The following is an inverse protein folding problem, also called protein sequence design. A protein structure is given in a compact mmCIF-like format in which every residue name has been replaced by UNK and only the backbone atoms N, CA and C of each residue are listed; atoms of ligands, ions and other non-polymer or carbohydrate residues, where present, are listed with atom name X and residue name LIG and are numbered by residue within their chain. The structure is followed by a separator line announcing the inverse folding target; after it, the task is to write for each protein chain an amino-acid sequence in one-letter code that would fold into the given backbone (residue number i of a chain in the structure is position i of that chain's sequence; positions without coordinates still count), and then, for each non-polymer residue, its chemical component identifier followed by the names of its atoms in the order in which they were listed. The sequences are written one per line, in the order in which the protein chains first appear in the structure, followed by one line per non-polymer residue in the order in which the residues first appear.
data_IF_797598178914
#
_entry.id   IF_797598178914
#
_cell.length_a   1.000
_cell.length_b   1.000
_cell.length_c   1.000
_cell.angle_alpha   90.00
_cell.angle_beta   90.00
_cell.angle_gamma   90.00
#
_symmetry.space_group_name_H-M   'P 1'
#
loop_
_entity.id
_entity.type
_entity.pdbx_description
1 polymer ?
#
# COMPACT_ATOMS: atom_id res chain seq x y z
N UNK A 1 -8.01 16.48 -23.86
CA UNK A 1 -9.33 15.08 -23.52
C UNK A 1 -9.05 14.68 -22.34
N UNK A 2 -10.03 14.79 -21.48
CA UNK A 2 -9.89 13.93 -20.41
C UNK A 2 -9.48 12.47 -20.32
N UNK A 3 -8.84 11.63 -19.73
CA UNK A 3 -8.53 9.79 -20.12
C UNK A 3 -9.92 9.19 -20.12
N UNK A 4 -10.07 8.54 -21.24
CA UNK A 4 -11.77 7.18 -21.37
C UNK A 4 -11.31 6.63 -19.91
N UNK A 5 -12.86 6.63 -19.01
CA UNK A 5 -12.94 5.88 -18.02
C UNK A 5 -13.62 4.45 -18.73
N UNK A 6 -13.35 3.29 -18.32
CA UNK A 6 -14.18 2.35 -19.23
C UNK A 6 -14.95 1.46 -18.09
N UNK A 7 -16.04 0.75 -17.34
CA UNK A 7 -16.55 0.04 -16.40
C UNK A 7 -16.57 -1.36 -17.24
N UNK A 8 -15.67 -2.21 -16.23
CA UNK A 8 -15.48 -3.78 -16.76
C UNK A 8 -15.86 -4.93 -15.75
N UNK A 9 -16.37 -5.76 -15.64
CA UNK A 9 -16.61 -6.92 -14.91
C UNK A 9 -15.30 -7.39 -14.16
N UNK A 10 -16.17 -7.45 -12.82
CA UNK A 10 -15.02 -7.70 -11.59
C UNK A 10 -14.32 -8.98 -11.63
N UNK A 11 -12.65 -8.76 -12.16
CA UNK A 11 -12.10 -9.72 -12.53
C UNK A 11 -12.12 -10.48 -11.50
N UNK A 12 -11.98 -12.33 -12.09
CA UNK A 12 -11.88 -13.36 -11.21
C UNK A 12 -10.74 -13.50 -10.58
N UNK A 13 -10.48 -13.72 -9.17
CA UNK A 13 -8.93 -13.75 -9.09
C UNK A 13 -9.24 -15.36 -8.38
N UNK A 14 -8.49 -16.40 -8.48
CA UNK A 14 -8.14 -17.63 -8.33
C UNK A 14 -7.53 -17.28 -6.89
N UNK A 15 -7.63 -17.99 -5.75
CA UNK A 15 -7.72 -18.35 -4.47
C UNK A 15 -7.31 -17.40 -3.35
N UNK A 16 -8.74 -15.84 -4.01
CA UNK A 16 -9.18 -14.74 -3.43
C UNK A 16 -8.92 -15.24 -2.04
N UNK A 17 -8.67 -14.76 -0.86
CA UNK A 17 -9.09 -15.00 0.54
C UNK A 17 -9.65 -13.50 1.30
N UNK A 18 -10.45 -13.58 1.53
CA UNK A 18 -11.94 -12.78 2.27
C UNK A 18 -11.12 -13.02 3.81
N UNK A 19 -11.16 -11.78 4.42
CA UNK A 19 -10.67 -11.61 6.18
C UNK A 19 -11.40 -11.76 6.41
N UNK A 20 -12.99 -11.45 6.45
CA UNK A 20 -13.90 -12.13 7.23
C UNK A 20 -15.18 -12.94 6.98
N UNK A 21 -14.49 -14.19 6.07
CA UNK A 21 -15.41 -15.05 5.44
C UNK A 21 -15.89 -14.51 4.29
N UNK A 22 -16.24 -15.52 2.96
CA UNK A 22 -16.75 -15.22 2.27
C UNK A 22 -17.82 -14.55 2.51
N UNK A 23 -18.33 -13.47 1.19
CA UNK A 23 -19.52 -12.87 1.39
C UNK A 23 -20.55 -13.46 0.51
N UNK A 24 -21.65 -12.88 0.95
CA UNK A 24 -22.84 -13.60 -0.07
C UNK A 24 -23.09 -13.11 -1.37
N UNK A 25 -22.73 -11.39 -1.54
CA UNK A 25 -22.05 -10.91 -2.82
C UNK A 25 -21.02 -10.03 -2.84
N UNK A 26 -20.76 -9.43 -3.92
CA UNK A 26 -19.92 -8.29 -3.94
C UNK A 26 -20.29 -7.25 -4.96
N UNK A 27 -21.32 -6.89 -5.31
CA UNK A 27 -22.72 -6.49 -6.49
C UNK A 27 -21.88 -4.70 -5.93
N UNK A 28 -21.76 -4.81 -4.88
CA UNK A 28 -21.11 -2.99 -4.46
C UNK A 28 -20.19 -2.74 -5.15
N UNK A 29 -18.90 -3.48 -5.52
CA UNK A 29 -17.62 -3.33 -6.30
C UNK A 29 -17.56 -2.78 -7.59
N UNK A 30 -16.90 -1.54 -8.05
CA UNK A 30 -17.03 -0.93 -9.07
C UNK A 30 -15.93 -1.23 -9.72
N UNK A 31 -15.64 -2.21 -10.86
CA UNK A 31 -14.24 -2.23 -11.60
C UNK A 31 -14.30 -1.09 -12.87
N UNK A 32 -12.93 -0.56 -12.85
CA UNK A 32 -12.83 0.29 -14.08
C UNK A 32 -11.94 0.34 -14.47
N UNK A 33 -11.20 0.95 -15.60
CA UNK A 33 -9.89 0.87 -16.08
C UNK A 33 -10.21 2.27 -16.76
N UNK A 34 -8.81 2.98 -16.34
CA UNK A 34 -8.48 4.60 -17.35
C UNK A 34 -7.10 4.36 -18.03
N UNK A 35 -7.57 4.56 -19.19
CA UNK A 35 -6.80 4.70 -20.72
C UNK A 35 -5.30 5.20 -20.16
N UNK A 36 -4.30 4.78 -20.05
CA UNK A 36 -3.04 4.76 -19.99
C UNK A 36 -2.62 4.58 -17.96
N UNK A 37 -3.67 4.11 -17.14
CA UNK A 37 -3.48 4.32 -16.33
C UNK A 37 -4.03 2.99 -15.24
N UNK A 38 -4.09 1.46 -16.17
CA UNK A 38 -4.68 0.17 -15.45
C UNK A 38 -6.31 0.68 -14.93
N UNK A 39 -6.16 -1.14 -14.20
CA UNK A 39 -6.81 -0.73 -13.34
C UNK A 39 -7.53 -0.45 -11.78
N UNK A 40 -8.51 -0.03 -11.67
CA UNK A 40 -9.15 0.55 -10.44
C UNK A 40 -10.26 -0.48 -9.72
N UNK A 41 -10.45 0.03 -8.74
CA UNK A 41 -11.70 -0.39 -7.97
C UNK A 41 -12.15 0.46 -6.85
N UNK A 42 -13.38 0.79 -6.82
CA UNK A 42 -14.36 1.38 -5.71
C UNK A 42 -15.28 0.78 -5.08
N UNK A 43 -15.76 1.60 -3.71
CA UNK A 43 -16.95 0.91 -2.94
C UNK A 43 -17.26 -0.51 -2.30
N UNK A 44 -15.63 -0.98 -2.38
CA UNK A 44 -15.38 -2.30 -1.48
C UNK A 44 -15.31 -2.28 -0.50
N UNK A 45 -16.99 -3.02 -0.04
CA UNK A 45 -17.41 -3.84 1.46
C UNK A 45 -16.64 -4.91 2.04
N UNK A 46 -16.09 -5.36 0.75
CA UNK A 46 -15.38 -6.86 1.32
C UNK A 46 -14.12 -7.20 1.29
N UNK A 47 -13.30 -6.84 1.97
CA UNK A 47 -11.75 -6.68 1.87
C UNK A 47 -10.85 -8.17 1.86
N UNK A 48 -10.46 -8.46 0.89
CA UNK A 48 -9.93 -9.94 0.43
C UNK A 48 -8.12 -9.74 0.12
N UNK A 49 -7.43 -10.60 0.68
CA UNK A 49 -6.21 -10.80 -0.02
C UNK A 49 -6.31 -11.64 -1.41
N UNK A 50 -5.41 -11.03 -2.11
CA UNK A 50 -5.25 -11.73 -3.41
C UNK A 50 -3.90 -12.37 -3.71
N UNK A 51 -3.85 -13.47 -3.21
CA UNK A 51 -2.20 -13.94 -3.78
C UNK A 51 -1.53 -14.18 -4.90
N UNK A 52 0.05 -13.81 -4.40
CA UNK A 52 0.67 -13.77 -5.81
C UNK A 52 2.33 -15.06 -4.96
N UNK A 53 1.93 -16.27 -5.49
CA UNK A 53 2.78 -17.15 -4.53
C UNK A 53 3.98 -17.30 -5.84
N UNK A 54 5.07 -17.42 -5.16
CA UNK A 54 6.35 -17.81 -6.19
C UNK A 54 6.40 -19.90 -6.00
N UNK A 55 7.01 -19.97 -6.95
CA UNK A 55 7.15 -21.74 -6.91
C UNK A 55 7.94 -21.59 -5.76
N UNK A 56 7.59 -22.95 -5.06
CA UNK A 56 8.15 -23.34 -3.68
C UNK A 56 9.60 -23.08 -3.48
N UNK A 57 10.82 -23.75 -4.70
CA UNK A 57 12.04 -23.59 -4.88
C UNK A 57 12.45 -22.24 -4.92
N UNK A 58 11.74 -21.19 -5.50
CA UNK A 58 12.30 -20.07 -5.44
C UNK A 58 11.86 -19.02 -4.24
N UNK A 59 10.60 -19.19 -3.50
CA UNK A 59 10.15 -18.69 -2.12
C UNK A 59 11.81 -18.27 -0.96
N UNK A 60 11.54 -16.98 -0.89
CA UNK A 60 12.78 -16.53 -0.26
C UNK A 60 12.25 -16.38 1.56
N UNK A 61 11.17 -17.03 1.89
CA UNK A 61 10.85 -17.29 3.29
C UNK A 61 10.20 -15.73 4.27
N UNK A 62 9.99 -14.96 2.79
CA UNK A 62 9.10 -13.78 3.33
C UNK A 62 7.74 -13.45 2.73
N UNK A 63 7.37 -12.64 3.25
CA UNK A 63 6.01 -12.26 2.67
C UNK A 63 5.57 -10.67 2.74
N UNK A 64 5.13 -10.02 1.81
CA UNK A 64 4.59 -8.64 1.37
C UNK A 64 3.47 -8.45 1.29
N UNK A 65 2.68 -7.75 2.07
CA UNK A 65 1.03 -7.28 2.19
C UNK A 65 1.40 -6.20 1.40
N UNK A 66 0.51 -5.89 0.23
CA UNK A 66 0.62 -5.09 -0.53
C UNK A 66 -0.77 -4.18 -0.73
N UNK A 67 -0.31 -2.76 0.10
CA UNK A 67 -1.94 -2.32 0.12
C UNK A 67 -1.40 -0.62 -1.11
N UNK A 68 -2.93 -0.82 -1.98
CA UNK A 68 -2.66 -0.43 -3.02
C UNK A 68 -3.09 1.52 -2.72
N UNK A 69 -2.79 2.53 -3.43
CA UNK A 69 -3.14 3.81 -2.62
C UNK A 69 -4.44 3.83 -3.54
N UNK A 70 -5.23 5.34 -3.60
CA UNK A 70 -6.53 5.39 -4.16
C UNK A 70 -7.63 6.30 -3.11
N UNK A 71 -6.49 7.35 -1.94
CA UNK A 71 -6.49 8.07 -1.01
C UNK A 71 -8.11 7.75 0.05
N UNK A 72 -7.91 6.03 -0.19
CA UNK A 72 -9.11 5.43 0.74
C UNK A 72 -10.54 5.70 -0.20
N UNK A 73 -10.57 5.69 -1.20
CA UNK A 73 -12.07 6.14 -2.22
C UNK A 73 -12.03 5.37 -3.03
N UNK A 74 -10.73 4.58 -3.88
CA UNK A 74 -10.43 3.63 -4.48
C UNK A 74 -8.79 2.78 -4.36
N UNK A 75 -8.96 1.99 -5.15
CA UNK A 75 -7.51 1.11 -5.04
C UNK A 75 -6.93 1.31 -7.09
N UNK A 76 -5.85 1.75 -6.88
CA UNK A 76 -5.21 1.74 -7.87
C UNK A 76 -4.14 0.20 -8.13
N UNK A 77 -5.23 -0.82 -8.87
CA UNK A 77 -4.56 -2.03 -9.04
C UNK A 77 -3.74 -1.97 -10.02
N UNK A 78 -3.45 -1.30 -11.05
CA UNK A 78 -2.66 -1.25 -11.62
C UNK A 78 -1.10 -1.30 -11.23
N UNK A 79 -0.23 0.21 -11.38
CA UNK A 79 0.56 0.02 -10.74
C UNK A 79 1.46 -0.46 -9.30
N UNK A 80 0.15 -0.04 -8.59
CA UNK A 80 0.38 0.06 -6.84
C UNK A 80 -0.65 -1.66 -6.28
N UNK A 81 -0.63 -2.17 -7.38
CA UNK A 81 -1.50 -4.04 -7.26
C UNK A 81 -0.63 -4.80 -7.88
N UNK A 82 -1.12 -5.01 -8.93
CA UNK A 82 -0.67 -6.54 -9.77
C UNK A 82 0.74 -6.63 -10.23
N UNK A 83 1.15 -5.15 -10.81
CA UNK A 83 2.49 -4.99 -10.94
C UNK A 83 3.71 -5.10 -10.29
N UNK A 84 3.30 -4.74 -8.70
CA UNK A 84 4.40 -4.73 -7.67
C UNK A 84 4.06 -5.93 -6.89
N UNK A 85 2.65 -6.53 -6.67
CA UNK A 85 2.52 -8.36 -6.40
C UNK A 85 3.90 -9.19 -7.42
N UNK A 86 3.68 -8.62 -9.33
CA UNK A 86 4.36 -9.69 -9.78
C UNK A 86 5.95 -9.78 -9.48
N UNK A 87 6.52 -8.12 -9.42
CA UNK A 87 7.73 -7.94 -8.67
C UNK A 87 7.81 -8.68 -7.36
N UNK A 88 7.40 -8.68 -6.62
CA UNK A 88 7.43 -9.21 -5.71
C UNK A 88 7.90 -10.99 -5.63
N UNK A 89 6.74 -11.43 -6.08
CA UNK A 89 6.96 -12.59 -6.48
C UNK A 89 7.98 -13.59 -7.25
N UNK A 90 8.46 -12.51 -8.23
CA UNK A 90 9.08 -12.94 -9.11
C UNK A 90 10.94 -12.44 -8.17
N UNK A 91 10.79 -11.87 -7.14
CA UNK A 91 11.93 -11.69 -6.19
C UNK A 91 11.52 -12.98 -5.13
N UNK A 92 10.61 -13.82 -5.62
CA UNK A 92 10.91 -15.00 -4.28
C UNK A 92 9.71 -14.91 -2.98
N UNK A 93 9.69 -13.14 -3.03
CA UNK A 93 8.33 -13.19 -1.84
C UNK A 93 6.90 -13.76 -2.10
N UNK A 94 6.15 -14.46 -0.74
CA UNK A 94 4.80 -14.69 -0.86
C UNK A 94 4.19 -13.06 -0.81
N UNK A 95 3.45 -12.70 -2.26
CA UNK A 95 2.63 -11.37 -2.76
C UNK A 95 1.33 -11.71 -2.05
N UNK A 96 1.07 -10.34 -1.53
CA UNK A 96 -0.32 -10.28 -1.34
C UNK A 96 -1.04 -9.14 -1.29
N UNK A 97 -2.29 -8.78 -2.60
CA UNK A 97 -2.37 -7.65 -2.34
C UNK A 97 -3.76 -7.62 -1.71
N UNK A 98 -3.87 -6.48 -1.20
CA UNK A 98 -4.94 -6.02 -0.08
C UNK A 98 -6.18 -5.39 -0.47
N UNK A 99 -7.37 -5.47 -1.08
CA UNK A 99 -8.53 -5.26 -1.16
C UNK A 99 -8.92 -4.74 -0.02
N UNK A 100 -8.22 -4.05 0.33
CA UNK A 100 -8.84 -3.26 1.69
C UNK A 100 -10.43 -2.43 1.53
N UNK A 101 -11.31 -2.13 2.82
CA UNK A 101 -12.55 -1.68 2.25
C UNK A 101 -12.42 0.43 2.27
N UNK A 102 -12.93 0.83 1.14
CA UNK A 102 -12.78 1.57 1.10
C UNK A 102 -14.16 2.86 1.79
N UNK A 103 -13.93 4.07 1.25
CA UNK A 103 -15.30 5.23 1.78
C UNK A 103 -15.94 4.84 0.51
N UNK A 104 -17.33 4.58 0.79
CA UNK A 104 -18.47 4.76 0.04
C UNK A 104 -18.13 5.89 -1.05
N UNK A 105 -18.59 6.01 -2.59
CA UNK A 105 -18.62 7.19 -3.29
C UNK A 105 -19.62 6.63 -4.10
N UNK A 106 -20.53 7.70 -4.72
CA UNK A 106 -20.99 8.15 -5.72
C UNK A 106 -21.23 6.83 -6.87
N UNK A 107 -21.71 6.07 -7.35
CA UNK A 107 -22.16 5.44 -8.49
C UNK A 107 -22.15 6.09 -9.90
N UNK A 108 -22.68 7.19 -9.54
CA UNK A 108 -22.33 7.84 -11.42
C UNK A 108 -21.30 8.24 -11.38
N UNK A 109 -20.78 8.24 -12.76
CA UNK A 109 -19.61 8.45 -12.68
C UNK A 109 -19.12 9.90 -12.80
N UNK A 110 -19.62 10.94 -13.54
CA UNK A 110 -19.49 12.29 -13.25
C UNK A 110 -19.95 12.86 -11.92
N UNK A 111 -21.08 12.27 -10.68
CA UNK A 111 -21.00 12.51 -9.87
C UNK A 111 -19.70 12.09 -9.20
N UNK A 112 -19.07 10.67 -9.21
CA UNK A 112 -17.64 10.29 -8.76
C UNK A 112 -16.43 11.25 -9.07
N UNK A 113 -16.50 11.41 -10.46
CA UNK A 113 -15.13 12.53 -10.33
C UNK A 113 -15.24 13.79 -9.66
N UNK A 114 -16.35 14.36 -9.52
CA UNK A 114 -16.72 15.34 -8.82
C UNK A 114 -16.48 15.62 -7.49
N UNK A 115 -17.02 14.39 -6.75
CA UNK A 115 -16.52 14.14 -5.48
C UNK A 115 -15.45 13.69 -5.15
N UNK A 116 -14.02 12.90 -6.10
CA UNK A 116 -12.90 12.88 -5.95
C UNK A 116 -12.17 14.26 -5.92
N UNK A 117 -13.00 15.45 -7.10
CA UNK A 117 -11.68 16.44 -7.75
C UNK A 117 -11.96 17.12 -6.43
N UNK A 118 -13.35 17.17 -5.48
CA UNK A 118 -13.52 18.16 -4.49
C UNK A 118 -12.53 17.55 -3.41
N UNK A 119 -12.47 16.41 -3.07
CA UNK A 119 -11.44 15.59 -1.89
C UNK A 119 -10.09 15.66 -2.13
N UNK A 120 -9.35 15.64 -3.40
CA UNK A 120 -8.40 16.04 -3.33
C UNK A 120 -7.72 17.12 -3.92
N UNK A 121 -8.64 18.05 -4.29
CA UNK A 121 -8.20 19.82 -3.67
C UNK A 121 -8.41 19.93 -2.25
N UNK A 122 -8.75 19.55 -1.62
CA UNK A 122 -8.39 19.83 -0.44
C UNK A 122 -7.10 18.63 0.54
N UNK A 123 -7.10 17.95 -0.01
CA UNK A 123 -5.27 17.31 -0.02
C UNK A 123 -4.57 18.19 -0.18
N UNK A 124 -4.30 18.84 -1.37
CA UNK A 124 -3.43 19.25 -1.90
C UNK A 124 -3.61 21.11 -1.55
N UNK A 125 -4.58 21.19 -0.77
CA UNK A 125 -4.46 22.50 -0.12
C UNK A 125 -3.84 22.74 1.61
N UNK A 126 -4.14 21.58 1.98
CA UNK A 126 -3.47 21.13 3.05
C UNK A 126 -1.95 20.29 3.12
N UNK A 127 -1.34 20.02 1.83
CA UNK A 127 -0.65 18.93 1.96
C UNK A 127 0.36 19.80 2.04
N UNK A 128 1.07 20.78 1.49
CA UNK A 128 2.15 22.04 1.46
C UNK A 128 2.47 22.65 2.51
N UNK A 129 1.46 22.70 3.72
CA UNK A 129 1.74 22.63 5.06
C UNK A 129 2.00 21.91 6.24
N UNK A 130 1.78 20.56 5.24
CA UNK A 130 2.83 19.84 6.26
C UNK A 130 2.05 18.96 7.47
N UNK A 131 0.26 19.50 7.38
CA UNK A 131 -0.77 19.18 8.68
C UNK A 131 -1.70 18.53 8.34
N UNK A 132 -1.84 18.41 7.06
CA UNK A 132 -3.26 17.42 6.49
C UNK A 132 -2.27 16.30 5.65
N UNK A 133 -2.86 14.91 6.70
CA UNK A 133 -2.60 13.97 5.73
C UNK A 133 -4.34 13.18 5.90
N UNK A 134 -4.73 12.33 4.79
CA UNK A 134 -6.17 12.27 4.75
C UNK A 134 -6.57 11.11 6.09
N UNK A 135 -7.20 11.22 6.96
CA UNK A 135 -7.75 10.20 8.23
C UNK A 135 -7.60 8.95 7.80
N UNK A 136 -7.04 8.19 7.82
CA UNK A 136 -6.92 6.47 7.75
C UNK A 136 -8.23 5.84 8.32
N UNK A 137 -9.23 5.39 7.55
CA UNK A 137 -10.37 5.29 7.99
C UNK A 137 -10.01 3.76 9.14
N UNK A 138 -11.32 4.24 10.13
CA UNK A 138 -10.93 2.74 11.05
C UNK A 138 -10.86 1.47 10.15
N UNK A 139 -11.73 1.42 9.66
CA UNK A 139 -12.15 -0.24 8.60
C UNK A 139 -11.34 -0.33 8.12
N UNK A 140 -10.14 0.29 7.17
CA UNK A 140 -8.99 0.08 6.63
C UNK A 140 -7.79 -0.13 7.33
N UNK A 141 -7.77 0.74 8.68
CA UNK A 141 -6.71 -0.25 9.38
C UNK A 141 -7.18 -1.74 10.47
N UNK A 142 -8.51 -1.45 10.65
CA UNK A 142 -8.77 -2.94 10.90
C UNK A 142 -8.44 -4.49 9.88
N UNK A 143 -8.53 -3.91 8.47
CA UNK A 143 -8.41 -4.53 7.42
C UNK A 143 -6.56 -5.14 7.23
N UNK A 144 -6.02 -4.11 7.51
CA UNK A 144 -4.72 -4.23 7.53
C UNK A 144 -4.14 -4.88 8.65
N UNK A 145 -4.57 -4.99 9.88
CA UNK A 145 -4.23 -5.27 11.07
C UNK A 145 -4.84 -7.09 10.80
N UNK A 146 -5.80 -7.39 10.06
CA UNK A 146 -6.36 -8.69 10.08
C UNK A 146 -5.66 -9.16 9.10
N UNK A 147 -5.42 -8.40 7.94
CA UNK A 147 -4.33 -8.75 6.95
C UNK A 147 -2.59 -9.67 7.69
N UNK A 148 -2.12 -8.53 8.04
CA UNK A 148 -0.83 -9.28 8.41
C UNK A 148 -1.22 -10.97 9.88
N UNK A 149 -2.53 -10.53 10.71
CA UNK A 149 -2.47 -11.49 11.36
C UNK A 149 -2.86 -13.02 10.56
N UNK A 150 -4.04 -12.54 9.43
CA UNK A 150 -4.54 -13.98 8.95
C UNK A 150 -3.03 -14.50 8.12
N UNK A 151 -1.92 -13.85 7.48
CA UNK A 151 -0.91 -14.09 6.57
C UNK A 151 0.20 -15.09 7.89
N UNK A 152 0.05 -14.37 9.15
CA UNK A 152 1.01 -14.88 10.15
C UNK A 152 0.42 -16.19 10.42
N UNK A 153 -0.62 -16.15 10.37
CA UNK A 153 -1.45 -17.36 11.36
C UNK A 153 -1.71 -18.75 10.62
N UNK A 154 -1.24 -18.10 8.84
CA UNK A 154 -1.26 -19.42 8.09
C UNK A 154 0.21 -19.26 7.48
N UNK A 155 1.24 -18.86 8.42
CA UNK A 155 2.44 -18.80 7.05
C UNK A 155 2.99 -19.59 6.91
N UNK A 156 3.19 -21.20 7.54
CA UNK A 156 3.87 -22.21 6.69
C UNK A 156 2.82 -22.45 5.08
N UNK A 157 1.59 -22.39 4.87
CA UNK A 157 1.10 -23.02 3.92
C UNK A 157 1.61 -22.03 2.94
N UNK A 158 1.85 -20.60 3.31
CA UNK A 158 2.34 -20.19 2.13
C UNK A 158 4.44 -19.73 2.05
N UNK A 159 4.67 -20.77 2.54
CA UNK A 159 6.05 -21.09 2.70
C UNK A 159 6.81 -19.75 3.04
N UNK A 160 6.05 -19.18 4.30
CA UNK A 160 6.45 -17.77 4.73
C UNK A 160 7.23 -18.24 6.45
N UNK A 161 7.87 -17.95 6.79
CA UNK A 161 8.64 -17.40 8.04
C UNK A 161 7.58 -16.53 9.01
N UNK A 162 6.68 -16.44 10.11
CA UNK A 162 5.55 -15.56 10.65
C UNK A 162 6.27 -14.39 11.07
N UNK A 163 7.74 -14.32 11.46
CA UNK A 163 8.35 -13.05 11.95
C UNK A 163 8.93 -12.29 10.66
N UNK A 164 8.63 -12.77 9.30
CA UNK A 164 9.03 -12.22 8.15
C UNK A 164 7.56 -11.34 7.07
N UNK A 165 6.97 -11.13 7.94
CA UNK A 165 5.80 -10.08 7.04
C UNK A 165 5.99 -8.92 7.35
N UNK A 166 6.21 -8.47 6.35
CA UNK A 166 5.67 -7.01 5.62
C UNK A 166 4.97 -5.82 5.06
N UNK A 167 4.82 -4.96 5.17
CA UNK A 167 3.53 -4.40 4.25
C UNK A 167 4.68 -3.12 3.34
N UNK A 168 3.98 -3.57 2.21
CA UNK A 168 4.47 -2.22 1.11
C UNK A 168 3.16 -1.50 0.32
N UNK A 169 3.01 0.09 1.29
CA UNK A 169 1.98 0.34 1.28
C UNK A 169 2.41 1.97 -0.17
N UNK A 170 1.49 2.17 -1.19
CA UNK A 170 1.56 2.63 -1.99
C UNK A 170 0.72 4.54 -1.40
N UNK A 171 1.10 5.63 -1.30
CA UNK A 171 -0.11 6.60 -1.37
C UNK A 171 -1.10 6.26 -0.08
N UNK A 172 -2.29 6.40 0.00
CA UNK A 172 -3.31 6.02 0.98
C UNK A 172 -2.86 4.96 1.71
N UNK A 173 -2.14 3.86 1.11
CA UNK A 173 -1.46 3.10 1.05
C UNK A 173 -0.61 2.90 2.24
N UNK A 174 0.98 3.77 2.17
CA UNK A 174 1.47 3.99 3.04
C UNK A 174 1.23 4.42 4.15
N UNK A 175 0.17 5.42 4.11
CA UNK A 175 -0.02 5.84 5.28
C UNK A 175 -0.67 4.52 6.00
N UNK A 176 -1.03 3.80 5.99
CA UNK A 176 -2.12 2.52 6.16
C UNK A 176 -0.73 1.63 6.38
N UNK A 177 0.10 1.37 6.03
CA UNK A 177 1.46 0.86 6.68
C UNK A 177 2.46 1.11 7.63
N UNK A 178 2.13 2.51 7.68
CA UNK A 178 2.87 3.09 8.96
C UNK A 178 1.96 3.34 9.73
N UNK A 179 0.27 3.39 9.85
CA UNK A 179 -0.27 3.40 10.56
C UNK A 179 -0.55 1.58 11.76
N UNK A 180 -0.14 1.10 10.65
CA UNK A 180 0.27 -0.44 11.34
C UNK A 180 1.26 -0.52 12.02
N UNK A 181 2.77 -0.09 11.71
CA UNK A 181 3.41 -0.02 12.46
C UNK A 181 3.46 0.91 13.70
N UNK A 182 3.10 1.75 13.81
CA UNK A 182 2.34 2.72 15.40
C UNK A 182 1.38 2.24 15.70
N UNK A 183 0.75 1.90 15.74
CA UNK A 183 -0.65 1.55 16.68
C UNK A 183 -0.83 0.01 16.76
N UNK A 184 -0.83 -1.35 15.56
CA UNK A 184 -1.07 -2.14 15.52
C UNK A 184 -0.53 -2.95 17.11
N UNK A 185 -1.90 -3.96 17.30
CA UNK A 185 -1.05 -4.90 18.37
C UNK A 185 0.05 -5.80 17.89
N UNK A 186 0.50 -5.95 18.41
CA UNK A 186 2.02 -7.28 18.17
C UNK A 186 1.78 -8.35 17.21
N UNK A 187 0.69 -9.29 17.15
CA UNK A 187 0.06 -10.02 16.59
C UNK A 187 -0.20 -9.75 15.00
N UNK A 188 -0.53 -8.45 14.95
CA UNK A 188 -1.13 -7.79 13.76
C UNK A 188 -0.45 -6.69 13.17
N UNK A 189 0.76 -6.58 14.33
CA UNK A 189 1.73 -5.39 13.37
C UNK A 189 2.89 -5.67 12.24
N UNK A 190 3.03 -5.49 11.33
CA UNK A 190 4.25 -5.92 10.56
C UNK A 190 5.68 -6.04 11.21
N UNK A 191 6.23 -7.09 10.36
CA UNK A 191 7.77 -6.93 10.62
C UNK A 191 8.90 -5.90 10.05
N UNK A 192 8.23 -5.37 8.96
CA UNK A 192 9.00 -4.52 8.49
C UNK A 192 7.95 -3.68 7.22
N UNK A 193 8.31 -2.41 6.97
CA UNK A 193 7.63 -1.60 6.09
C UNK A 193 8.08 -0.86 4.96
N UNK A 194 7.76 -0.87 3.95
CA UNK A 194 7.92 -0.27 2.61
C UNK A 194 6.38 0.91 2.89
N UNK A 195 7.20 2.18 2.75
CA UNK A 195 6.52 3.74 2.59
C UNK A 195 7.04 4.45 1.04
N UNK A 196 5.78 3.96 0.36
CA UNK A 196 5.89 4.91 -1.22
C UNK A 196 5.23 5.62 -1.36
N UNK A 197 5.60 7.15 -1.21
CA UNK A 197 5.36 8.46 -1.81
C UNK A 197 3.86 8.26 -0.98
N UNK A 198 3.98 8.12 0.70
CA UNK A 198 3.41 8.34 1.38
C UNK A 198 3.55 9.40 2.48
N UNK A 199 2.85 10.56 2.95
CA UNK A 199 3.08 11.07 4.16
C UNK A 199 3.01 10.28 5.74
N UNK A 200 4.46 10.81 5.85
CA UNK A 200 4.54 10.15 7.21
C UNK A 200 3.84 11.01 8.65
N UNK A 201 2.93 10.63 9.21
CA UNK A 201 2.26 10.84 10.35
C UNK A 201 2.56 10.58 11.64
N UNK A 202 2.68 12.17 12.08
CA UNK A 202 3.20 11.14 13.66
C UNK A 202 1.99 11.43 14.11
N UNK A 203 2.43 9.95 15.18
CA UNK A 203 0.89 9.66 16.45
C UNK A 203 1.63 8.78 17.27
N UNK A 204 0.63 8.46 18.17
CA UNK A 204 1.56 7.94 19.60
C UNK A 204 2.57 6.80 18.66
N UNK A 205 3.84 6.48 19.10
CA UNK A 205 4.56 5.54 18.73
C UNK A 205 5.05 4.69 19.91
N UNK A 206 4.80 3.01 19.59
CA UNK A 206 5.77 2.43 20.97
C UNK A 206 7.12 2.20 20.97
N UNK A 207 7.47 1.99 21.89
CA UNK A 207 9.26 1.94 22.43
C UNK A 207 10.23 1.34 21.53
N UNK A 208 9.42 0.16 20.21
CA UNK A 208 10.30 -0.35 19.13
C UNK A 208 9.14 -0.24 18.48
N UNK A 209 9.74 0.25 16.62
CA UNK A 209 8.80 -0.02 15.59
C UNK A 209 9.46 -1.02 14.62
N UNK A 210 8.67 -1.53 13.59
CA UNK A 210 9.66 -2.50 12.78
C UNK A 210 10.51 -1.39 11.79
N UNK A 211 11.77 -2.03 11.27
CA UNK A 211 12.34 -1.20 10.28
C UNK A 211 11.64 -0.68 9.45
N UNK A 212 11.91 0.65 9.14
CA UNK A 212 11.22 1.45 7.85
C UNK A 212 11.89 1.92 6.66
N UNK A 213 11.71 1.85 5.30
CA UNK A 213 11.84 2.24 4.61
C UNK A 213 10.74 3.22 4.01
N UNK A 214 11.37 3.96 3.25
CA UNK A 214 10.33 5.29 3.07
C UNK A 214 11.13 6.02 1.15
N UNK A 215 9.97 6.18 0.70
CA UNK A 215 10.91 6.33 -1.38
C UNK A 215 10.02 7.39 -1.18
N UNK A 216 10.16 8.81 -1.34
CA UNK A 216 9.33 10.12 -1.62
C UNK A 216 9.62 10.73 -2.60
N UNK A 217 8.99 11.82 -3.00
CA UNK A 217 9.74 12.49 -4.25
C UNK A 217 9.63 13.88 -4.08
N UNK A 218 10.63 14.90 -4.15
CA UNK A 218 10.28 16.13 -3.79
C UNK A 218 9.51 17.27 -4.32
N UNK A 219 9.12 16.74 -5.85
CA UNK A 219 8.42 17.15 -6.40
C UNK A 219 6.85 16.71 -6.46
N UNK A 220 6.52 16.26 -5.20
CA UNK A 220 5.29 15.49 -5.13
C UNK A 220 4.33 16.36 -4.34
N UNK A 221 3.18 16.81 -5.06
CA UNK A 221 2.29 17.87 -4.55
C UNK A 221 1.47 17.17 -3.42
N UNK A 222 1.50 15.87 -2.78
CA UNK A 222 0.66 16.00 -1.70
C UNK A 222 1.71 15.21 -0.69
N UNK A 223 2.93 14.59 -0.46
CA UNK A 223 3.67 14.00 0.17
C UNK A 223 4.92 14.86 0.37
N UNK A 224 5.32 15.14 -0.80
CA UNK A 224 6.86 15.98 -1.01
C UNK A 224 7.77 16.16 -0.16
N UNK A 225 7.47 17.24 0.85
CA UNK A 225 8.82 16.90 1.87
C UNK A 225 7.99 16.95 3.68
N UNK A 226 7.20 16.11 3.44
CA UNK A 226 6.32 16.18 4.20
C UNK A 226 6.67 15.37 5.68
N UNK A 227 7.07 14.76 7.02
CA UNK A 227 7.01 14.08 7.51
C UNK A 227 8.96 13.31 7.92
N UNK A 228 9.55 14.64 8.01
CA UNK A 228 11.24 14.67 8.26
C UNK A 228 11.12 14.13 10.19
N UNK A 229 10.24 14.79 10.91
CA UNK A 229 10.30 14.84 12.03
C UNK A 229 9.91 13.36 12.39
N UNK A 230 8.83 12.71 12.07
CA UNK A 230 8.17 11.15 11.79
C UNK A 230 9.74 10.18 12.27
N UNK A 231 10.69 10.20 10.85
CA UNK A 231 11.59 10.05 10.26
C UNK A 231 12.67 9.67 11.74
N UNK A 232 13.00 10.85 11.70
CA UNK A 232 13.89 11.31 13.66
C UNK A 232 12.94 10.44 14.50
N UNK A 233 11.95 10.70 15.17
CA UNK A 233 11.44 9.72 15.79
C UNK A 233 11.52 8.21 15.90
N UNK A 234 11.42 7.79 14.12
CA UNK A 234 11.53 6.11 13.80
C UNK A 234 13.19 5.71 14.40
N UNK A 235 13.82 6.50 13.55
CA UNK A 235 15.57 6.11 14.08
C UNK A 235 15.56 6.43 15.70
N UNK A 236 14.86 6.82 16.56
CA UNK A 236 15.03 6.77 18.00
C UNK A 236 14.75 5.19 18.12
N UNK A 237 13.38 4.27 17.77
CA UNK A 237 13.30 3.56 18.13
C UNK A 237 13.18 2.07 17.08
N UNK A 238 13.84 2.03 16.05
CA UNK A 238 14.08 0.94 15.04
C UNK A 238 15.29 1.72 13.99
N UNK A 239 15.04 0.56 13.09
CA UNK A 239 15.82 1.35 12.27
C UNK A 239 15.14 1.95 10.70
N UNK A 240 15.08 3.35 10.58
CA UNK A 240 14.57 3.92 9.03
C UNK A 240 15.41 4.42 8.31
N UNK A 241 15.17 4.03 6.61
CA UNK A 241 15.95 4.67 5.78
C UNK A 241 14.99 5.32 4.93
N UNK A 242 15.20 6.39 4.60
CA UNK A 242 14.42 7.10 3.95
C UNK A 242 15.47 7.91 2.15
N UNK A 243 14.66 7.56 1.35
CA UNK A 243 14.69 8.18 0.42
C UNK A 243 13.76 9.12 -0.55
N UNK A 244 14.68 10.84 -1.09
CA UNK A 244 13.98 11.57 -1.09
C UNK A 244 14.58 12.15 -2.68
N UNK A 245 13.83 11.39 -3.49
CA UNK A 245 14.32 11.46 -5.35
C UNK A 245 14.40 12.83 -5.23
N UNK A 246 14.96 13.53 -6.57
CA UNK A 246 14.76 14.86 -6.90
C UNK A 246 13.18 15.28 -7.84
N UNK A 247 12.76 14.07 -8.51
CA UNK A 247 11.66 14.28 -9.24
C UNK A 247 10.93 12.78 -9.57
N UNK A 248 9.51 13.00 -9.90
CA UNK A 248 8.81 11.38 -9.68
C UNK A 248 7.52 11.94 -9.70
N UNK A 249 6.77 12.91 -9.23
CA UNK A 249 5.70 13.19 -8.83
C UNK A 249 5.07 12.53 -7.65
N UNK A 250 3.83 12.51 -7.64
CA UNK A 250 2.59 11.29 -6.88
C UNK A 250 2.78 10.46 -7.89
N UNK A 251 2.29 8.84 -7.38
CA UNK A 251 2.06 7.73 -8.43
C UNK A 251 3.58 7.62 -9.12
N UNK A 252 4.47 7.62 -8.70
CA UNK A 252 5.59 6.63 -9.50
C UNK A 252 5.22 5.59 -9.77
N UNK A 253 4.28 4.74 -8.67
CA UNK A 253 4.25 3.12 -9.03
C UNK A 253 5.33 2.54 -8.36
N UNK A 254 6.24 1.22 -9.47
CA UNK A 254 7.09 0.62 -9.43
C UNK A 254 8.35 1.20 -10.16
N UNK A 255 8.03 2.48 -10.72
CA UNK A 255 9.10 3.69 -11.33
C UNK A 255 8.46 3.76 -12.56
N UNK A 256 9.46 4.86 -13.00
CA UNK A 256 9.14 5.23 -14.54
C UNK A 256 10.25 5.68 -15.00
N UNK A 257 10.97 5.35 -15.58
CA UNK A 257 12.15 5.98 -16.50
C UNK A 257 11.94 7.68 -17.02
N UNK A 258 12.72 8.34 -17.25
CA UNK A 258 14.01 8.16 -17.20
C UNK A 258 14.46 8.65 -15.28
N UNK A 259 13.38 8.33 -14.38
CA UNK A 259 13.55 9.40 -12.93
C UNK A 259 14.26 8.19 -12.23
N UNK A 260 15.21 8.86 -11.32
CA UNK A 260 15.63 7.96 -10.53
C UNK A 260 15.13 7.11 -9.64
N UNK A 261 13.47 8.04 -8.70
CA UNK A 261 12.50 6.91 -8.38
C UNK A 261 12.31 5.84 -8.83
N UNK A 262 12.34 5.11 -9.86
CA UNK A 262 12.89 4.33 -10.29
C UNK A 262 13.43 3.15 -9.53
N UNK A 263 14.68 3.57 -9.31
CA UNK A 263 15.62 2.69 -8.65
C UNK A 263 15.01 2.18 -7.14
N UNK A 264 14.29 2.80 -6.57
CA UNK A 264 13.28 2.09 -5.21
C UNK A 264 13.28 0.74 -4.89
N UNK A 265 13.02 -0.13 -5.54
CA UNK A 265 12.68 -1.56 -5.48
C UNK A 265 13.44 -1.87 -5.84
N UNK A 266 14.98 -2.06 -6.12
CA UNK A 266 15.79 -2.48 -6.01
C UNK A 266 16.59 -2.26 -4.70
N UNK A 267 16.24 -0.65 -4.24
CA UNK A 267 16.97 -0.36 -3.05
C UNK A 267 16.06 -0.54 -2.27
N UNK A 268 14.94 -1.24 -2.24
CA UNK A 268 14.17 -1.60 -1.11
C UNK A 268 15.02 -3.26 -0.79
N UNK A 269 15.00 -3.96 -2.24
CA UNK A 269 15.38 -4.92 -1.40
C UNK A 269 17.29 -5.28 -1.54
N UNK A 270 17.98 -4.42 -1.44
CA UNK A 270 19.34 -4.79 -0.98
C UNK A 270 19.02 -3.96 0.11
N UNK A 271 18.11 -3.29 0.64
CA UNK A 271 17.83 -2.66 2.02
C UNK A 271 17.39 -3.82 2.96
N UNK A 272 16.53 -4.50 2.69
CA UNK A 272 15.96 -5.99 3.20
C UNK A 272 16.99 -6.83 3.50
N UNK A 273 18.45 -7.24 2.21
CA UNK A 273 19.27 -8.02 2.60
C UNK A 273 20.11 -7.61 3.35
N UNK A 274 19.97 -5.85 3.90
CA UNK A 274 20.98 -5.47 4.72
C UNK A 274 20.33 -5.92 6.32
N UNK A 275 18.96 -5.55 6.23
CA UNK A 275 18.67 -6.02 7.61
C UNK A 275 18.08 -7.34 8.46
N UNK A 276 18.47 -8.16 6.99
CA UNK A 276 18.39 -9.60 7.41
C UNK A 276 17.11 -10.17 7.35
N UNK A 277 16.27 -9.76 6.25
CA UNK A 277 14.64 -10.10 5.74
C UNK A 277 14.80 -11.28 5.10
N UNK A 278 15.81 -10.99 4.16
CA UNK A 278 15.85 -12.43 3.04
C UNK A 278 17.66 -12.22 2.82
N UNK A 279 17.98 -13.27 2.10
CA UNK A 279 19.49 -13.77 1.78
C UNK A 279 19.84 -12.89 0.70
#
# INVERSE_FOLDING_TARGET
NSPKVTYIKSPEFKNQIYLYGKPDSTETEQWYEIEGRGQFVRNVKNPALIPYLPAKRKANGAAVIIAPGGAFLHHTFGSGGFEAAEWFRNQGFAAFILKYRTEETPRDEAEHQAFVAEKMAGYRAGGLSGNYAPQTPDFAFEDICAAVKLVRERAAEFNVQPDKIGIVGFSAGALLAVYNAECAPDESRADFIGSIYGQLVMREMPEKLPPLFAAMSSDDELSGQSGFEVFQAWQKRGIAELHLFGQGGHNFGMGHEPYTSALWPEEFLAWLKMIKVIK
#
